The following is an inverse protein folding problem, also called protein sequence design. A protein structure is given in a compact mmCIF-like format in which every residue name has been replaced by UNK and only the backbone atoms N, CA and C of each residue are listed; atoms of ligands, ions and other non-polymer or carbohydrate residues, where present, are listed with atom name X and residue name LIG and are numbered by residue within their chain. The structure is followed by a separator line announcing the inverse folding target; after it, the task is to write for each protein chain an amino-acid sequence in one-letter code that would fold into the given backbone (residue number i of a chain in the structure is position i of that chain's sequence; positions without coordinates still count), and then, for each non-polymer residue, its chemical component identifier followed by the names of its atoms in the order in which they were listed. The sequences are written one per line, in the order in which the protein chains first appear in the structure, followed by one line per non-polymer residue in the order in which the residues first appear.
data_IF_770892618525
#
_entry.id   IF_770892618525
#
_cell.length_a   1.000
_cell.length_b   1.000
_cell.length_c   1.000
_cell.angle_alpha   90.00
_cell.angle_beta   90.00
_cell.angle_gamma   90.00
#
_symmetry.space_group_name_H-M   'P 1'
#
loop_
_entity.id
_entity.type
_entity.pdbx_description
1 polymer ?
#
# COMPACT_ATOMS: atom_id res chain seq x y z
N UNK A 1 10.86 13.68 -7.86
CA UNK A 1 11.30 12.20 -7.76
C UNK A 1 9.73 11.92 -7.13
N UNK A 2 9.06 10.88 -7.62
CA UNK A 2 7.43 10.41 -6.68
C UNK A 2 8.10 9.77 -5.18
N UNK A 3 7.73 9.84 -4.53
CA UNK A 3 8.26 8.99 -2.90
C UNK A 3 6.75 8.43 -2.55
N UNK A 4 6.97 7.14 -2.72
CA UNK A 4 5.90 6.40 -1.99
C UNK A 4 5.64 6.53 -0.73
N UNK A 5 4.28 6.71 -0.40
CA UNK A 5 3.69 7.19 0.82
C UNK A 5 2.98 6.27 1.54
N UNK A 6 4.04 5.85 2.65
CA UNK A 6 3.89 4.40 3.46
C UNK A 6 2.96 4.85 4.24
N UNK A 7 2.61 5.91 4.81
CA UNK A 7 1.10 6.28 5.41
C UNK A 7 -0.03 6.17 4.76
N UNK A 8 -0.37 6.42 3.10
CA UNK A 8 -1.60 6.01 2.77
C UNK A 8 -1.68 4.65 2.18
N UNK A 9 -0.61 4.06 1.86
CA UNK A 9 -1.04 2.20 2.21
C UNK A 9 -1.34 2.05 3.50
N UNK A 10 -0.98 1.82 4.38
CA UNK A 10 -1.39 1.98 5.26
C UNK A 10 -2.78 2.50 6.23
N UNK A 11 -3.10 3.70 5.88
CA UNK A 11 -4.45 4.29 6.19
C UNK A 11 -5.28 3.74 5.00
N UNK A 12 -5.51 3.61 3.89
CA UNK A 12 -5.97 2.86 2.89
C UNK A 12 -6.13 1.36 3.25
N UNK A 13 -5.51 0.58 3.94
CA UNK A 13 -5.49 -0.87 4.19
C UNK A 13 -6.54 -1.00 5.50
N UNK A 14 -6.38 0.04 6.31
CA UNK A 14 -7.53 0.32 7.44
C UNK A 14 -8.80 0.60 7.19
N UNK A 15 -8.53 1.67 6.01
CA UNK A 15 -10.25 2.21 5.75
C UNK A 15 -10.97 1.16 4.94
N UNK A 16 -10.16 -0.21 4.33
CA UNK A 16 -10.99 -1.42 3.72
C UNK A 16 -10.95 -2.39 4.88
N UNK A 17 -10.31 -2.21 6.01
CA UNK A 17 -10.56 -2.92 6.80
C UNK A 17 -9.57 -4.48 6.89
N UNK A 18 -8.91 -4.37 5.96
CA UNK A 18 -7.76 -5.58 5.15
C UNK A 18 -6.53 -5.26 6.36
N UNK A 19 -6.62 -6.70 6.84
CA UNK A 19 -5.34 -7.43 7.69
C UNK A 19 -4.20 -7.62 7.04
N UNK A 20 -3.12 -7.41 8.00
CA UNK A 20 -1.65 -7.67 7.70
C UNK A 20 -1.42 -8.56 6.78
N UNK A 21 -2.31 -9.92 7.12
CA UNK A 21 -2.43 -11.11 6.48
C UNK A 21 -2.73 -11.12 5.20
N UNK A 22 -4.38 -10.88 5.30
CA UNK A 22 -4.76 -10.38 3.72
C UNK A 22 -3.73 -9.95 2.70
N UNK A 23 -3.44 -9.01 3.56
CA UNK A 23 -2.35 -7.94 2.26
C UNK A 23 -1.19 -9.06 1.85
N UNK A 24 -0.45 -9.89 3.01
CA UNK A 24 0.50 -10.62 2.77
C UNK A 24 0.18 -12.06 1.88
N UNK A 25 -0.89 -12.64 1.94
CA UNK A 25 -1.90 -13.36 1.01
C UNK A 25 -1.70 -13.07 -0.65
N UNK A 26 -2.58 -11.89 -0.52
CA UNK A 26 -2.47 -11.44 -1.89
C UNK A 26 -1.34 -10.86 -2.79
N UNK A 27 -0.63 -10.72 -1.79
CA UNK A 27 1.14 -10.06 -2.34
C UNK A 27 1.90 -11.63 -2.84
N UNK A 28 0.76 -12.73 -2.38
CA UNK A 28 1.61 -14.47 -2.12
C UNK A 28 3.03 -13.90 -1.67
N UNK A 29 2.93 -13.55 -0.01
CA UNK A 29 4.01 -13.31 0.84
C UNK A 29 3.66 -13.92 1.72
N UNK A 30 4.32 -15.40 2.26
CA UNK A 30 4.11 -16.25 3.30
C UNK A 30 3.59 -15.91 4.61
N UNK A 31 4.44 -14.82 5.20
CA UNK A 31 4.13 -14.00 6.41
C UNK A 31 3.41 -13.01 6.19
N UNK A 32 3.01 -12.41 7.27
CA UNK A 32 2.69 -11.19 7.39
C UNK A 32 3.68 -10.30 7.88
N UNK A 33 3.99 -10.67 8.88
CA UNK A 33 5.54 -10.16 9.31
C UNK A 33 6.50 -9.25 8.04
N UNK A 34 6.24 -10.66 7.01
CA UNK A 34 7.24 -10.03 5.65
C UNK A 34 6.58 -8.49 5.05
N UNK A 35 5.11 -8.69 4.98
CA UNK A 35 4.68 -7.32 4.65
C UNK A 35 4.57 -6.03 5.25
N UNK A 36 4.50 -6.24 6.39
CA UNK A 36 4.54 -5.57 7.76
C UNK A 36 6.20 -4.77 7.59
N UNK A 37 7.01 -5.78 7.13
CA UNK A 37 8.50 -5.25 7.32
C UNK A 37 8.67 -4.16 5.77
N UNK A 38 7.92 -4.25 4.58
CA UNK A 38 7.02 -3.33 3.91
C UNK A 38 6.66 -2.22 4.30
N UNK A 39 5.44 -2.29 4.80
CA UNK A 39 4.86 -0.99 5.25
C UNK A 39 5.48 -0.16 6.40
N UNK A 40 5.90 -0.70 7.25
CA UNK A 40 7.00 -0.10 8.12
C UNK A 40 8.39 0.58 7.52
N UNK A 41 8.30 0.12 6.21
CA UNK A 41 10.07 0.44 5.23
C UNK A 41 10.82 0.04 5.71
N UNK A 42 10.79 -1.03 6.19
CA UNK A 42 12.68 -2.09 6.63
C UNK A 42 12.69 -2.47 5.20
N UNK A 43 11.66 -2.51 4.60
CA UNK A 43 11.85 -3.05 2.77
C UNK A 43 11.09 -1.60 1.59
N UNK A 44 11.43 -1.44 0.75
CA UNK A 44 10.84 -0.96 -0.48
C UNK A 44 10.28 -1.70 -1.06
N UNK A 45 8.49 -1.39 -1.50
CA UNK A 45 8.05 -1.97 -2.30
C UNK A 45 8.68 -1.61 -4.02
N UNK A 46 8.60 -2.92 -4.28
CA UNK A 46 9.34 -2.78 -5.93
C UNK A 46 8.49 -2.06 -6.35
N UNK A 47 8.64 -2.02 -8.22
CA UNK A 47 7.58 -1.42 -9.36
C UNK A 47 6.48 -3.11 -9.51
N UNK A 48 7.04 -3.92 -9.20
CA UNK A 48 6.42 -5.63 -9.26
C UNK A 48 5.10 -5.38 -8.34
N UNK A 49 5.26 -5.00 -6.88
CA UNK A 49 4.54 -5.24 -6.02
C UNK A 49 3.30 -3.79 -6.28
N UNK A 50 3.54 -3.07 -6.82
CA UNK A 50 2.18 -1.55 -6.84
C UNK A 50 1.32 -2.39 -7.91
N UNK A 51 0.79 -3.49 -8.64
CA UNK A 51 -0.46 -3.46 -9.11
C UNK A 51 -0.73 -4.43 -8.17
N UNK A 52 -0.11 -5.41 -7.15
CA UNK A 52 -0.78 -5.90 -6.50
C UNK A 52 -1.46 -5.58 -5.23
N UNK A 53 -0.43 -4.61 -4.97
CA UNK A 53 -1.24 -3.64 -3.83
C UNK A 53 -2.64 -2.93 -4.18
N UNK A 54 -2.32 -2.24 -5.49
CA UNK A 54 -3.50 -1.46 -6.02
C UNK A 54 -4.70 -2.55 -6.29
N UNK A 55 -4.63 -3.71 -6.10
CA UNK A 55 -5.82 -4.42 -6.89
C UNK A 55 -6.49 -5.05 -5.42
N UNK A 56 -5.76 -5.15 -4.20
CA UNK A 56 -5.89 -5.63 -3.24
C UNK A 56 -6.45 -4.31 -2.30
N UNK A 57 -6.14 -3.02 -1.99
CA UNK A 57 -6.44 -2.05 -1.89
C UNK A 57 -7.55 -0.95 -2.82
N UNK A 58 -8.05 -1.86 -3.70
CA UNK A 58 -9.13 -1.04 -4.63
C UNK A 58 -9.09 -0.01 -5.01
N UNK A 59 -7.55 0.25 -5.64
CA UNK A 59 -6.90 1.82 -5.95
C UNK A 59 -6.31 1.85 -7.13
N UNK A 60 -5.88 3.14 -7.54
CA UNK A 60 -4.61 2.95 -8.71
C UNK A 60 -3.51 3.23 -7.79
N UNK A 61 -2.25 2.47 -8.66
CA UNK A 61 -0.96 2.80 -8.63
C UNK A 61 -0.44 4.08 -7.78
N UNK A 62 -0.76 5.36 -8.77
CA UNK A 62 -0.60 7.17 -8.42
C UNK A 62 -1.54 7.35 -7.08
N UNK A 63 -2.30 6.37 -6.66
CA UNK A 63 -2.71 7.01 -5.40
C UNK A 63 -1.82 6.57 -4.14
N UNK A 64 -0.57 5.58 -4.46
CA UNK A 64 0.32 5.24 -3.46
C UNK A 64 0.99 6.78 -3.47
N UNK A 65 1.55 7.24 -4.42
CA UNK A 65 2.58 7.87 -4.88
C UNK A 65 1.59 9.54 -4.64
N UNK A 66 2.00 9.86 -3.70
CA UNK A 66 0.86 11.14 -3.34
C UNK A 66 1.48 12.41 -4.44
N UNK A 67 0.65 12.75 -5.02
CA UNK A 67 0.47 13.81 -5.47
C UNK A 67 -0.01 14.57 -4.80
N UNK A 68 0.21 15.66 -4.41
CA UNK A 68 -0.48 17.04 -3.31
C UNK A 68 -1.83 16.94 -3.71
N UNK A 69 -2.52 16.18 -3.47
CA UNK A 69 -4.39 16.19 -4.12
C UNK A 69 -4.71 16.71 -3.16
N UNK A 70 -4.04 17.72 -1.97
CA UNK A 70 -5.20 18.45 -0.88
C UNK A 70 -6.56 18.90 -1.65
N UNK A 71 -7.37 17.80 -0.61
CA UNK A 71 -8.89 18.01 -0.59
C UNK A 71 -9.05 18.86 -1.36
N UNK A 72 -10.12 18.22 -2.60
CA UNK A 72 -11.05 19.65 -3.47
C UNK A 72 -12.34 18.29 -2.57
N UNK A 73 -12.79 19.00 -1.20
CA UNK A 73 -14.08 18.44 -1.04
C UNK A 73 -14.83 19.59 -1.52
N UNK A 74 -15.53 20.01 -2.76
CA UNK A 74 -16.61 21.12 -2.54
C UNK A 74 -18.01 20.41 -3.40
#
# INVERSE_FOLDING_TARGET
MKTLNRNTIKKRRLDLGITLKEMAEGLGFKNSSTYLKYENGTYAFKADHLPFLAEILKCEIDDFFAQNVAKIAT
#
